data_IF_791558589336
#
_entry.id   IF_791558589336
#
_cell.length_a   1.000
_cell.length_b   1.000
_cell.length_c   1.000
_cell.angle_alpha   90.00
_cell.angle_beta   90.00
_cell.angle_gamma   90.00
#
_symmetry.space_group_name_H-M   'P 1'
#
loop_
_entity.id
_entity.type
_entity.pdbx_description
1 polymer ?
#
# COMPACT_ATOMS: atom_id res chain seq x y z
N UNK A 1 5.17 13.85 15.86
CA UNK A 1 5.67 12.11 16.23
C UNK A 1 5.00 11.72 14.57
N UNK A 2 5.61 11.15 13.95
CA UNK A 2 5.73 10.99 12.39
C UNK A 2 4.38 9.80 12.44
N UNK A 3 3.45 9.53 11.65
CA UNK A 3 2.22 9.22 11.21
C UNK A 3 2.52 7.78 10.22
N UNK A 4 2.29 6.51 10.73
CA UNK A 4 2.41 5.72 9.60
C UNK A 4 1.09 5.31 8.76
N UNK A 5 0.52 4.25 8.20
CA UNK A 5 -0.30 3.28 7.27
C UNK A 5 0.39 2.10 7.04
N UNK A 6 -0.20 1.07 7.36
CA UNK A 6 0.13 -0.12 6.69
C UNK A 6 -1.23 -0.45 6.08
N UNK A 7 -0.95 -0.95 4.94
CA UNK A 7 -2.64 -1.36 3.91
C UNK A 7 -1.53 -2.80 3.09
N UNK A 8 -2.33 -3.64 3.69
CA UNK A 8 -2.22 -5.52 3.04
C UNK A 8 -2.67 -4.88 2.05
N UNK A 9 -2.85 -5.77 0.70
CA UNK A 9 -2.74 -5.50 -1.07
C UNK A 9 -2.96 -7.24 -1.53
N UNK A 10 -3.89 -7.65 -1.98
CA UNK A 10 -3.72 -9.15 -2.35
C UNK A 10 -4.38 -8.53 -4.35
N UNK A 11 -3.36 -9.18 -5.39
CA UNK A 11 -3.84 -9.10 -6.31
C UNK A 11 -4.95 -9.47 -6.57
N UNK A 12 -5.94 -9.08 -7.96
CA UNK A 12 -6.59 -9.79 -8.36
C UNK A 12 -6.75 -11.26 -9.09
N UNK A 13 -7.24 -12.08 -8.63
CA UNK A 13 -7.31 -13.11 -9.08
C UNK A 13 -6.98 -14.22 -10.59
N UNK A 14 -6.62 -13.26 -11.84
CA UNK A 14 -6.93 -13.04 -13.04
C UNK A 14 -5.20 -12.96 -13.46
N UNK A 15 -4.77 -12.19 -12.68
CA UNK A 15 -2.91 -11.62 -12.76
C UNK A 15 -1.84 -12.86 -12.24
N UNK A 16 -1.31 -13.05 -12.51
CA UNK A 16 0.22 -13.71 -11.86
C UNK A 16 0.63 -12.63 -10.59
N UNK A 17 1.43 -13.23 -9.65
CA UNK A 17 2.41 -12.68 -8.83
C UNK A 17 3.32 -11.66 -9.64
N UNK A 18 4.08 -12.04 -10.96
CA UNK A 18 4.96 -10.97 -11.89
C UNK A 18 4.13 -10.39 -12.17
N UNK A 19 2.97 -10.53 -12.98
CA UNK A 19 2.20 -9.37 -13.43
C UNK A 19 1.53 -8.42 -12.34
N UNK A 20 1.25 -8.87 -11.45
CA UNK A 20 0.55 -8.08 -10.55
C UNK A 20 2.00 -6.69 -9.70
N UNK A 21 2.81 -7.28 -9.74
CA UNK A 21 3.93 -6.71 -9.45
C UNK A 21 4.88 -5.81 -10.18
N UNK A 22 4.60 -5.87 -11.63
CA UNK A 22 5.34 -4.77 -12.80
C UNK A 22 4.06 -4.25 -12.82
N UNK A 23 2.78 -4.60 -12.88
CA UNK A 23 2.15 -3.22 -12.81
C UNK A 23 2.03 -2.53 -11.66
N UNK A 24 1.94 -3.01 -10.46
CA UNK A 24 2.23 -1.59 -9.32
C UNK A 24 3.48 -1.20 -9.78
N UNK A 25 4.54 -1.48 -9.73
CA UNK A 25 5.83 -0.80 -9.78
C UNK A 25 6.02 0.20 -10.87
N UNK A 26 5.20 -0.53 -12.47
CA UNK A 26 5.58 0.41 -13.23
C UNK A 26 4.64 1.50 -13.69
N UNK A 27 3.79 0.97 -12.97
CA UNK A 27 2.08 1.70 -13.63
C UNK A 27 1.83 2.54 -12.29
N UNK A 28 1.05 2.04 -11.03
CA UNK A 28 0.56 2.48 -10.02
C UNK A 28 1.65 3.61 -8.71
N UNK A 29 2.83 2.67 -8.57
CA UNK A 29 3.85 3.42 -8.05
C UNK A 29 3.94 5.25 -8.77
N UNK A 30 4.67 5.49 -9.84
CA UNK A 30 4.75 6.56 -10.56
C UNK A 30 3.50 6.95 -10.31
N UNK A 31 2.19 6.99 -10.89
CA UNK A 31 0.94 7.76 -10.53
C UNK A 31 0.93 7.93 -8.93
N UNK A 32 0.38 6.97 -8.28
CA UNK A 32 0.61 7.24 -6.60
C UNK A 32 1.84 8.35 -5.80
N UNK A 33 3.08 8.51 -6.89
CA UNK A 33 3.84 9.58 -6.44
C UNK A 33 3.53 10.97 -7.01
N UNK A 34 2.79 10.99 -8.26
CA UNK A 34 2.50 12.07 -8.54
C UNK A 34 1.26 12.85 -7.58
N UNK A 35 0.24 12.44 -7.44
CA UNK A 35 -0.95 12.71 -6.62
C UNK A 35 -1.12 12.40 -5.08
N UNK A 36 0.47 12.47 -4.76
CA UNK A 36 0.65 11.82 -2.98
C UNK A 36 1.92 12.85 -2.18
N UNK A 37 1.37 14.39 -2.54
CA UNK A 37 2.51 15.24 -1.78
C UNK A 37 2.93 15.02 -0.41
N UNK A 38 2.16 14.50 0.25
CA UNK A 38 2.11 14.36 1.77
C UNK A 38 3.23 13.22 1.93
N UNK A 39 3.24 12.30 1.15
CA UNK A 39 3.97 11.20 1.81
C UNK A 39 5.14 11.29 1.77
N UNK A 40 5.79 10.73 2.42
CA UNK A 40 7.43 11.27 3.27
C UNK A 40 8.35 9.70 2.37
N UNK A 41 7.38 8.66 2.83
CA UNK A 41 8.20 7.22 2.43
C UNK A 41 6.85 6.33 1.76
N UNK A 42 7.02 5.60 0.87
CA UNK A 42 6.24 4.92 0.64
C UNK A 42 7.29 3.15 0.18
N UNK A 43 6.83 2.10 1.02
CA UNK A 43 7.65 1.15 1.14
C UNK A 43 6.53 -0.46 0.07
N UNK A 44 6.50 -0.85 -0.45
CA UNK A 44 5.79 -1.86 -0.97
C UNK A 44 6.79 -3.18 -0.60
N UNK A 45 6.82 -4.27 0.33
CA UNK A 45 6.88 -5.41 0.50
C UNK A 45 5.90 -6.60 0.24
N UNK A 46 6.45 -7.22 -1.31
CA UNK A 46 5.57 -8.38 -1.37
C UNK A 46 6.57 -9.58 -0.98
N UNK A 47 5.46 -10.22 -0.38
CA UNK A 47 5.11 -11.61 0.47
C UNK A 47 5.71 -12.78 -0.68
N UNK A 48 6.42 -13.49 0.32
CA UNK A 48 6.81 -14.56 -0.26
C UNK A 48 6.57 -15.48 0.97
N UNK A 49 6.28 -16.59 0.14
CA UNK A 49 5.41 -18.19 1.02
C UNK A 49 6.40 -18.40 2.45
N UNK A 50 6.96 -18.82 3.36
CA UNK A 50 7.79 -18.93 4.26
C UNK A 50 7.78 -20.72 3.68
N UNK A 51 9.61 -20.90 4.27
CA UNK A 51 9.68 -22.40 3.48
C UNK A 51 8.86 -23.28 4.88
N UNK A 52 8.20 -24.16 4.34
CA UNK A 52 7.10 -25.16 4.70
C UNK A 52 5.77 -24.47 5.60
N UNK A 53 5.37 -23.01 5.25
CA UNK A 53 4.34 -22.54 5.61
C UNK A 53 3.06 -22.50 4.41
N UNK A 54 2.17 -21.94 5.12
CA UNK A 54 1.12 -22.23 3.83
C UNK A 54 1.20 -21.03 3.11
N UNK A 55 0.49 -21.10 1.92
CA UNK A 55 0.88 -19.73 0.89
C UNK A 55 0.05 -18.29 1.63
N UNK A 56 0.71 -17.19 1.38
CA UNK A 56 0.48 -15.85 1.61
C UNK A 56 -0.83 -15.53 1.17
N UNK A 57 -1.90 -14.88 2.44
CA UNK A 57 -3.19 -14.90 1.90
C UNK A 57 -3.43 -12.81 0.99
N UNK A 58 -2.15 -12.54 1.44
CA UNK A 58 -1.78 -11.18 0.75
C UNK A 58 0.13 -11.46 -0.15
N UNK A 59 -0.51 -10.75 -1.21
CA UNK A 59 1.07 -10.66 -2.14
C UNK A 59 2.07 -8.92 -1.55
N UNK A 60 1.26 -8.07 -1.41
CA UNK A 60 1.93 -7.25 -0.72
C UNK A 60 1.67 -6.34 0.63
N UNK A 61 2.53 -6.15 1.94
CA UNK A 61 2.71 -5.15 2.84
C UNK A 61 3.01 -3.69 2.49
N UNK A 62 1.99 -3.02 2.13
CA UNK A 62 2.26 -1.59 1.96
C UNK A 62 2.13 -0.93 3.04
N UNK A 63 3.48 0.37 3.34
CA UNK A 63 3.87 1.15 4.05
C UNK A 63 3.58 3.01 3.49
N UNK A 64 2.97 3.26 4.28
CA UNK A 64 3.28 4.90 3.87
C UNK A 64 3.85 5.73 4.94
N UNK A 65 3.90 6.51 5.05
CA UNK A 65 4.67 7.42 6.15
C UNK A 65 4.74 8.96 5.89
N UNK A 66 3.96 9.87 7.01
CA UNK A 66 3.72 11.04 6.89
C UNK A 66 4.32 11.55 8.05
N UNK A 67 4.78 13.18 7.80
CA UNK A 67 5.06 14.53 8.56
C UNK A 67 4.67 14.09 10.39
N UNK A 68 3.15 13.86 10.06
CA UNK A 68 2.14 14.06 11.23
C UNK A 68 1.03 13.50 10.85
N UNK A 69 -0.05 13.11 11.90
CA UNK A 69 -1.06 12.75 11.87
C UNK A 69 -2.40 13.65 10.97
N UNK A 70 -1.84 14.86 10.75
CA UNK A 70 -2.86 15.75 10.35
C UNK A 70 -2.88 15.33 8.45
N UNK A 71 -1.26 15.48 7.72
CA UNK A 71 -0.83 14.85 6.78
C UNK A 71 -1.51 13.62 6.57
N UNK A 72 -1.44 12.28 7.04
CA UNK A 72 -2.11 11.35 7.26
C UNK A 72 -4.07 11.43 6.77
N UNK A 73 -4.62 11.91 7.80
CA UNK A 73 -5.76 12.26 7.91
C UNK A 73 -6.05 13.05 6.57
N UNK A 74 -5.22 14.35 6.43
CA UNK A 74 -5.36 14.68 4.89
C UNK A 74 -5.43 13.69 3.85
N UNK A 75 -4.55 12.85 3.39
CA UNK A 75 -4.37 11.99 2.52
C UNK A 75 -5.64 10.74 2.47
N UNK A 76 -5.94 10.39 3.59
CA UNK A 76 -7.55 9.75 3.44
C UNK A 76 -8.64 10.63 3.18
N UNK A 77 -8.78 11.67 3.53
CA UNK A 77 -9.52 12.46 3.05
C UNK A 77 -9.82 12.69 1.34
N UNK A 78 -8.61 13.54 1.20
CA UNK A 78 -8.56 13.20 -0.30
C UNK A 78 -8.87 11.85 -1.14
N UNK A 79 -8.44 10.77 -0.75
CA UNK A 79 -8.33 9.47 -1.22
C UNK A 79 -9.81 9.29 -1.39
N UNK A 80 -10.89 9.74 -0.71
CA UNK A 80 -12.41 9.82 -0.53
C UNK A 80 -13.10 10.71 -1.60
N UNK A 81 -12.30 11.82 -1.54
CA UNK A 81 -13.04 12.88 -2.83
C UNK A 81 -12.72 12.35 -4.77
N UNK A 82 -13.33 13.02 -5.52
CA UNK A 82 -13.69 12.68 -6.79
C UNK A 82 -11.79 12.47 -7.60
N UNK A 83 -11.37 13.64 -6.74
CA UNK A 83 -9.85 13.17 -7.27
C UNK A 83 -8.91 12.26 -7.17
N UNK A 84 -9.11 12.27 -5.61
CA UNK A 84 -8.58 10.73 -5.19
C UNK A 84 -9.08 9.53 -5.67
N UNK A 85 -9.96 9.55 -6.77
CA UNK A 85 -10.55 8.40 -7.01
C UNK A 85 -9.96 7.68 -8.06
N UNK A 86 -8.97 8.42 -8.57
CA UNK A 86 -7.74 8.00 -9.87
C UNK A 86 -7.04 7.29 -9.32
N UNK A 87 -6.47 7.05 -8.15
CA UNK A 87 -5.79 5.55 -7.22
C UNK A 87 -6.58 4.67 -7.30
N UNK A 88 -7.72 4.95 -6.84
CA UNK A 88 -9.36 3.84 -6.79
C UNK A 88 -9.34 3.22 -8.11
N UNK A 89 -9.32 3.71 -9.24
CA UNK A 89 -9.69 3.11 -10.54
C UNK A 89 -8.17 2.64 -11.04
N UNK A 90 -7.06 3.30 -10.88
CA UNK A 90 -6.17 2.28 -11.25
C UNK A 90 -5.48 1.00 -10.53
N UNK A 91 -6.18 1.30 -9.20
CA UNK A 91 -5.92 -0.03 -7.98
C UNK A 91 -6.71 -1.15 -9.04
N UNK A 92 -8.32 -0.72 -9.00
CA UNK A 92 -9.18 -1.95 -9.18
C UNK A 92 -8.64 -2.70 -10.81
N UNK A 93 -7.82 -2.14 -11.99
CA UNK A 93 -7.02 -2.80 -12.47
C UNK A 93 -5.90 -3.67 -12.04
N UNK A 94 -6.30 -4.19 -11.02
CA UNK A 94 -5.15 -5.34 -10.65
C UNK A 94 -5.21 -5.24 -9.10
N UNK A 95 -5.67 -4.69 -8.41
CA UNK A 95 -6.01 -5.13 -7.06
C UNK A 95 -6.95 -5.78 -6.90
N UNK A 96 -7.20 -6.56 -5.98
CA UNK A 96 -8.52 -6.77 -5.32
C UNK A 96 -8.96 -6.26 -4.21
N UNK A 97 -9.74 -5.09 -4.23
CA UNK A 97 -10.06 -3.60 -2.96
C UNK A 97 -10.53 -4.14 -2.56
N UNK A 98 -11.51 -5.24 -2.28
CA UNK A 98 -12.49 -5.78 -1.40
C UNK A 98 -11.90 -6.64 -0.22
N UNK A 99 -10.56 -6.77 -0.63
CA UNK A 99 -9.58 -8.01 0.50
C UNK A 99 -8.51 -7.11 0.93
N UNK A 100 -8.41 -5.19 0.03
CA UNK A 100 -7.46 -4.64 1.23
C UNK A 100 -7.82 -4.34 2.99
N UNK A 101 -6.82 -4.23 3.60
CA UNK A 101 -6.88 -3.98 4.67
C UNK A 101 -6.07 -2.90 5.25
N UNK A 102 -6.30 -1.74 5.66
CA UNK A 102 -5.98 -0.84 6.24
C UNK A 102 -5.55 -0.32 7.60
N UNK A 103 -4.39 -0.17 8.08
CA UNK A 103 -4.11 0.25 9.45
C UNK A 103 -3.45 1.21 9.67
N UNK A 104 -4.11 2.32 10.94
CA UNK A 104 -2.99 2.92 11.30
C UNK A 104 -2.02 2.57 12.53
N UNK A 105 -0.94 2.52 12.24
CA UNK A 105 0.08 2.16 12.78
C UNK A 105 0.84 2.85 14.35
N UNK A 106 1.25 2.24 15.40
CA UNK A 106 2.43 3.31 15.90
C UNK A 106 3.36 2.21 15.87
N UNK A 107 4.88 2.67 15.93
CA UNK A 107 6.08 1.58 15.26
C UNK A 107 6.70 1.47 16.90
N UNK A 108 7.13 0.54 17.19
CA UNK A 108 7.87 0.72 18.67
C UNK A 108 9.46 0.08 17.38
N UNK A 109 10.40 -0.04 17.92
CA UNK A 109 11.98 -0.35 17.05
C UNK A 109 12.78 -0.54 18.16
N UNK A 110 13.42 -1.66 18.71
CA UNK A 110 14.34 -2.30 19.47
C UNK A 110 15.36 -2.51 18.95
N UNK A 111 16.57 -1.88 19.41
CA UNK A 111 17.57 -2.17 18.90
C UNK A 111 18.40 -3.54 19.63
N UNK A 112 18.60 -4.23 18.16
CA UNK A 112 19.66 -5.64 18.68
C UNK A 112 20.52 -5.45 18.15
N UNK A 113 21.63 -6.18 19.32
CA UNK A 113 22.95 -5.69 19.20
C UNK A 113 23.81 -6.55 18.68
#
# INVERSE_FOLDING_TARGET
MTAKLILFVRRRADLTPEQFKDRYESGHVPLAHSVSPLLRKYVRNYLSQFPGGPEPEYDAVTEFWFDNMADLEATVAWSASDEGQVLARDEAEFIDRDAMRLFIVEEECSSVG
#
